data_IF_605384978371
#
_entry.id   IF_605384978371
#
_cell.length_a   1.000
_cell.length_b   1.000
_cell.length_c   1.000
_cell.angle_alpha   90.00
_cell.angle_beta   90.00
_cell.angle_gamma   90.00
#
_symmetry.space_group_name_H-M   'P 1'
#
loop_
_entity.id
_entity.type
_entity.pdbx_description
1 polymer ?
#
# COMPACT_ATOMS: atom_id res chain seq x y z
N UNK A 1 -22.84 30.74 0.90
CA UNK A 1 -22.47 29.47 0.69
C UNK A 1 -21.40 28.65 -0.13
N UNK A 2 -19.82 29.58 0.77
CA UNK A 2 -18.76 28.81 -0.49
C UNK A 2 -18.93 27.43 0.14
N UNK A 3 -19.10 26.95 -0.79
CA UNK A 3 -18.72 25.05 -1.15
C UNK A 3 -17.42 25.12 -1.51
N UNK A 4 -16.56 25.66 -1.32
CA UNK A 4 -15.07 25.03 -1.67
C UNK A 4 -14.98 23.53 -2.00
N UNK A 5 -15.35 23.11 -3.10
CA UNK A 5 -15.60 21.94 -3.59
C UNK A 5 -14.03 21.76 -4.02
N UNK A 6 -13.18 21.03 -3.06
CA UNK A 6 -11.83 20.49 -3.27
C UNK A 6 -12.49 19.87 -4.56
N UNK A 7 -12.13 19.82 -5.88
CA UNK A 7 -11.89 19.45 -7.03
C UNK A 7 -10.40 18.61 -6.96
N UNK A 8 -10.38 17.83 -6.26
CA UNK A 8 -9.09 16.92 -6.52
C UNK A 8 -9.61 16.26 -8.34
N UNK A 9 -9.29 17.29 -9.04
CA UNK A 9 -9.50 16.39 -10.50
C UNK A 9 -8.33 15.10 -10.53
N UNK A 10 -9.13 14.14 -10.41
CA UNK A 10 -8.47 13.01 -10.94
C UNK A 10 -8.73 13.10 -11.97
N UNK A 11 -7.25 13.41 -13.42
CA UNK A 11 -7.03 13.84 -14.56
C UNK A 11 -7.95 12.41 -15.06
N UNK A 12 -8.94 12.75 -16.24
CA UNK A 12 -9.84 11.84 -16.42
C UNK A 12 -9.43 10.60 -17.53
N UNK A 13 -7.91 10.50 -17.61
CA UNK A 13 -7.43 9.62 -18.34
C UNK A 13 -6.83 8.05 -18.01
N UNK A 14 -8.19 7.76 -17.14
CA UNK A 14 -8.43 6.18 -16.97
C UNK A 14 -8.85 5.90 -17.94
N UNK A 15 -7.96 5.38 -18.96
CA UNK A 15 -8.13 4.85 -20.15
C UNK A 15 -7.03 3.24 -20.14
N UNK A 16 -6.38 3.32 -18.99
CA UNK A 16 -5.52 2.15 -18.73
C UNK A 16 -5.97 1.43 -17.85
N UNK A 17 -6.28 -0.21 -18.23
CA UNK A 17 -6.73 -1.09 -17.31
C UNK A 17 -5.92 -1.57 -16.33
N UNK A 18 -6.06 -0.58 -15.20
CA UNK A 18 -4.89 -0.71 -14.30
C UNK A 18 -6.59 -0.57 -13.30
N UNK A 19 -7.00 -1.66 -13.12
CA UNK A 19 -7.92 -2.44 -11.89
C UNK A 19 -7.06 -2.09 -10.60
N UNK A 20 -7.61 -1.29 -9.82
CA UNK A 20 -7.69 -0.97 -8.44
C UNK A 20 -6.78 -1.98 -7.57
N UNK A 21 -7.22 -3.60 -8.09
CA UNK A 21 -6.91 -4.49 -7.22
C UNK A 21 -5.34 -4.82 -7.83
N UNK A 22 -4.87 -4.20 -9.12
CA UNK A 22 -3.84 -4.63 -9.83
C UNK A 22 -2.38 -3.70 -8.90
N UNK A 23 -3.09 -1.96 -8.45
CA UNK A 23 -2.03 -1.29 -8.13
C UNK A 23 -2.18 -2.01 -6.47
N UNK A 24 -2.83 -2.64 -5.61
CA UNK A 24 -2.96 -3.18 -4.84
C UNK A 24 -1.90 -3.82 -4.36
N UNK A 25 -2.14 -4.94 -5.66
CA UNK A 25 -0.80 -5.95 -5.39
C UNK A 25 0.80 -5.69 -5.27
N UNK A 26 0.59 -4.59 -6.49
CA UNK A 26 1.94 -3.88 -6.31
C UNK A 26 2.66 -3.56 -5.52
N UNK A 27 1.50 -2.69 -4.58
CA UNK A 27 1.92 -2.48 -3.00
C UNK A 27 2.42 -3.39 -2.27
N UNK A 28 1.54 -4.51 -2.13
CA UNK A 28 1.82 -5.94 -1.16
C UNK A 28 3.49 -6.68 -1.73
N UNK A 29 3.66 -6.44 -3.05
CA UNK A 29 5.02 -6.78 -3.75
C UNK A 29 6.34 -5.79 -3.02
N UNK A 30 5.78 -4.81 -2.88
CA UNK A 30 6.77 -3.66 -2.39
C UNK A 30 7.12 -4.02 -0.86
N UNK A 31 6.16 -4.07 -0.28
CA UNK A 31 6.07 -4.45 1.51
C UNK A 31 6.51 -5.82 1.44
N UNK A 32 6.75 -6.93 0.69
CA UNK A 32 7.51 -8.14 0.80
C UNK A 32 8.94 -8.14 1.03
N UNK A 33 9.58 -7.42 0.53
CA UNK A 33 10.89 -7.22 0.88
C UNK A 33 11.18 -7.09 1.99
N UNK A 34 10.38 -5.77 2.52
CA UNK A 34 10.42 -4.86 3.51
C UNK A 34 10.25 -5.68 5.13
N UNK A 35 9.39 -6.43 4.80
CA UNK A 35 8.84 -7.67 5.94
C UNK A 35 10.17 -8.69 5.69
N UNK A 36 10.64 -9.15 4.89
CA UNK A 36 11.64 -9.94 4.88
C UNK A 36 13.24 -9.71 5.41
N UNK A 37 13.46 -8.20 5.24
CA UNK A 37 14.39 -7.85 6.23
C UNK A 37 14.50 -7.54 7.35
N UNK A 38 13.00 -7.30 8.19
CA UNK A 38 12.61 -6.98 9.38
C UNK A 38 12.49 -8.38 9.93
N UNK A 39 12.92 -9.28 9.43
CA UNK A 39 12.40 -10.93 9.73
C UNK A 39 13.98 -11.19 9.79
N UNK A 40 15.20 -10.70 8.90
CA UNK A 40 16.29 -11.01 8.62
C UNK A 40 17.07 -10.26 10.03
N UNK A 41 17.10 -8.79 9.97
CA UNK A 41 17.47 -7.99 11.26
C UNK A 41 17.15 -8.56 12.78
N UNK A 42 15.72 -8.56 13.01
CA UNK A 42 15.47 -8.44 13.99
C UNK A 42 14.78 -10.01 14.51
N UNK A 43 15.30 -10.97 13.63
CA UNK A 43 14.52 -12.57 13.82
C UNK A 43 13.16 -12.66 14.13
N UNK A 44 13.09 -14.42 14.45
CA UNK A 44 11.69 -14.95 14.31
C UNK A 44 10.99 -14.07 15.32
N UNK A 45 11.09 -13.32 16.05
CA UNK A 45 10.38 -12.76 16.89
C UNK A 45 9.66 -11.54 16.55
N UNK A 46 10.05 -10.93 15.08
CA UNK A 46 9.88 -9.51 14.60
C UNK A 46 8.30 -10.27 14.09
N UNK A 47 8.47 -11.29 13.16
CA UNK A 47 7.32 -12.15 13.05
C UNK A 47 6.08 -12.02 13.96
N UNK A 48 5.91 -12.83 14.89
CA UNK A 48 5.08 -12.61 16.03
C UNK A 48 4.63 -10.89 16.21
N UNK A 49 5.52 -10.12 16.12
CA UNK A 49 5.45 -8.88 16.47
C UNK A 49 4.56 -8.29 15.54
N UNK A 50 4.82 -8.38 14.33
CA UNK A 50 3.91 -7.65 12.80
C UNK A 50 3.07 -7.85 12.58
N UNK A 51 2.64 -9.54 13.08
CA UNK A 51 1.21 -10.16 13.83
C UNK A 51 0.68 -9.66 14.17
N UNK A 52 1.03 -9.55 15.58
CA UNK A 52 0.07 -9.05 16.83
C UNK A 52 -0.30 -7.52 16.85
N UNK A 53 0.94 -6.79 16.01
CA UNK A 53 0.51 -4.90 15.73
C UNK A 53 -0.31 -4.66 14.55
N UNK A 54 -0.25 -5.35 13.75
CA UNK A 54 -1.45 -4.85 12.67
C UNK A 54 -3.33 -6.01 13.02
#
# INVERSE_FOLDING_TARGET
>A
MEQERLLMASSPHQHHGEDTSRIMLEVLMALAPAATLAVFFFGMRALWLMLVSV
#
